data_IF_315567039879
#
_entry.id   IF_315567039879
#
_cell.length_a   1.000
_cell.length_b   1.000
_cell.length_c   1.000
_cell.angle_alpha   90.00
_cell.angle_beta   90.00
_cell.angle_gamma   90.00
#
_symmetry.space_group_name_H-M   'P 1'
#
loop_
_entity.id
_entity.type
_entity.pdbx_description
1 polymer ?
#
# COMPACT_ATOMS: atom_id res chain seq x y z
N UNK A 1 -38.80 -62.11 28.89
CA UNK A 1 -38.45 -63.38 27.87
C UNK A 1 -39.78 -63.25 26.76
N UNK A 2 -39.44 -63.26 25.14
CA UNK A 2 -40.26 -62.57 24.19
C UNK A 2 -41.36 -62.11 23.76
N UNK A 3 -40.68 -60.79 22.98
CA UNK A 3 -40.92 -60.51 21.30
C UNK A 3 -42.46 -60.55 20.74
N UNK A 4 -42.53 -59.42 19.87
CA UNK A 4 -43.42 -59.20 18.44
C UNK A 4 -43.89 -58.09 18.23
N UNK A 5 -43.67 -57.00 17.49
CA UNK A 5 -43.74 -56.88 16.21
C UNK A 5 -43.41 -55.45 15.85
N UNK A 6 -42.73 -55.08 15.15
CA UNK A 6 -43.36 -53.73 13.80
C UNK A 6 -44.03 -53.62 13.02
N UNK A 7 -44.58 -52.41 12.79
CA UNK A 7 -44.96 -52.28 11.55
C UNK A 7 -45.18 -50.75 11.42
N UNK A 8 -44.42 -49.77 10.67
CA UNK A 8 -44.61 -48.29 10.26
C UNK A 8 -45.49 -47.49 9.18
N UNK A 9 -45.08 -46.71 9.06
CA UNK A 9 -45.52 -45.65 7.99
C UNK A 9 -47.13 -44.58 8.60
N UNK A 10 -46.85 -43.24 8.44
CA UNK A 10 -47.09 -42.20 7.25
C UNK A 10 -46.38 -40.88 7.32
N UNK A 11 -45.96 -40.42 6.28
CA UNK A 11 -45.83 -39.24 6.63
C UNK A 11 -46.45 -37.81 6.42
N UNK A 12 -46.77 -36.67 6.67
CA UNK A 12 -47.39 -35.65 6.10
C UNK A 12 -46.53 -34.42 6.69
N UNK A 13 -46.20 -33.53 5.50
CA UNK A 13 -45.42 -32.05 5.10
C UNK A 13 -46.86 -30.86 5.32
N UNK A 14 -46.29 -30.21 6.25
CA UNK A 14 -46.90 -28.78 6.25
C UNK A 14 -45.68 -27.64 6.02
N UNK A 15 -45.97 -26.46 5.32
CA UNK A 15 -45.38 -25.41 4.90
C UNK A 15 -45.87 -24.20 5.95
N UNK A 16 -44.82 -23.07 5.92
CA UNK A 16 -45.33 -21.98 6.10
C UNK A 16 -44.48 -20.81 6.97
N UNK A 17 -43.55 -19.95 7.17
CA UNK A 17 -43.51 -18.62 6.82
C UNK A 17 -43.44 -17.83 8.19
N UNK A 18 -42.82 -17.11 8.57
CA UNK A 18 -42.72 -15.62 9.63
C UNK A 18 -41.25 -15.28 10.12
N UNK A 19 -40.30 -14.79 9.29
CA UNK A 19 -40.32 -13.48 9.22
C UNK A 19 -40.41 -12.58 10.79
N UNK A 20 -38.79 -11.71 11.17
CA UNK A 20 -38.80 -11.09 12.12
C UNK A 20 -37.23 -10.47 11.80
N UNK A 21 -38.02 -9.31 11.01
CA UNK A 21 -36.13 -8.47 11.08
C UNK A 21 -36.78 -7.67 12.28
N UNK A 22 -35.56 -7.31 12.77
CA UNK A 22 -35.08 -6.41 14.02
C UNK A 22 -34.27 -4.90 13.25
N UNK A 23 -35.16 -4.02 13.05
CA UNK A 23 -34.43 -2.41 13.04
C UNK A 23 -33.93 -1.99 14.01
N UNK A 24 -33.12 -1.66 14.35
CA UNK A 24 -32.39 -0.76 15.42
C UNK A 24 -31.37 0.26 14.75
N UNK A 25 -32.55 1.33 14.72
CA UNK A 25 -31.69 3.03 14.22
C UNK A 25 -30.95 3.13 15.85
N UNK A 26 -29.87 3.41 16.01
CA UNK A 26 -29.37 4.22 16.51
C UNK A 26 -28.34 5.43 15.92
N UNK A 27 -28.94 6.71 15.72
CA UNK A 27 -28.19 7.95 15.44
C UNK A 27 -27.20 8.12 16.54
N UNK A 28 -25.86 7.77 15.77
CA UNK A 28 -24.56 8.85 16.48
C UNK A 28 -24.23 9.18 15.50
N UNK A 29 -23.65 10.57 16.12
CA UNK A 29 -22.86 11.78 15.76
C UNK A 29 -22.09 11.36 14.29
N UNK A 30 -21.62 12.17 13.54
CA UNK A 30 -20.52 12.20 12.73
C UNK A 30 -19.21 11.54 13.12
N UNK A 31 -18.75 10.59 13.00
CA UNK A 31 -17.66 10.26 12.56
C UNK A 31 -16.85 10.20 10.91
N UNK A 32 -15.81 10.73 9.96
CA UNK A 32 -15.88 10.56 9.11
C UNK A 32 -15.71 8.83 8.57
N UNK A 33 -16.48 8.45 7.97
CA UNK A 33 -16.89 7.13 7.63
C UNK A 33 -15.56 7.24 6.27
N UNK A 34 -14.64 6.77 6.77
CA UNK A 34 -13.68 6.05 5.79
C UNK A 34 -14.03 4.80 4.99
N UNK A 35 -14.77 5.52 3.76
CA UNK A 35 -15.08 4.14 3.10
C UNK A 35 -13.91 3.21 2.67
N UNK A 36 -14.05 2.19 3.60
CA UNK A 36 -12.71 1.04 2.72
C UNK A 36 -13.44 0.10 1.17
N UNK A 37 -12.72 -0.11 0.21
CA UNK A 37 -12.98 -0.97 -0.69
C UNK A 37 -11.82 -1.74 -0.95
N UNK A 38 -12.05 -2.91 -0.82
CA UNK A 38 -11.16 -4.16 -1.12
C UNK A 38 -11.31 -4.05 -2.37
N UNK A 39 -10.28 -4.29 -3.58
CA UNK A 39 -10.13 -4.02 -4.81
C UNK A 39 -10.52 -5.27 -4.95
N UNK A 40 -11.49 -5.91 -5.85
CA UNK A 40 -11.78 -7.36 -6.34
C UNK A 40 -10.87 -7.91 -7.15
N UNK A 41 -10.03 -8.66 -7.19
CA UNK A 41 -9.75 -9.54 -8.53
C UNK A 41 -8.30 -8.99 -8.63
N UNK A 42 -7.55 -8.18 -7.84
CA UNK A 42 -6.24 -7.66 -7.76
C UNK A 42 -5.09 -8.82 -7.72
N UNK A 43 -4.61 -9.38 -8.60
CA UNK A 43 -3.66 -10.16 -8.18
C UNK A 43 -2.22 -9.63 -8.10
N UNK A 44 -1.46 -10.45 -6.79
CA UNK A 44 -0.50 -10.11 -6.48
C UNK A 44 0.92 -10.96 -7.44
N UNK A 45 1.32 -9.59 -7.56
CA UNK A 45 2.67 -9.97 -8.76
C UNK A 45 3.95 -9.85 -8.06
N UNK A 46 4.81 -10.26 -8.68
CA UNK A 46 6.15 -10.34 -8.27
C UNK A 46 7.03 -9.07 -7.57
N UNK A 47 7.82 -8.58 -6.53
CA UNK A 47 8.20 -7.97 -5.96
C UNK A 47 9.15 -6.79 -6.87
N UNK A 48 9.88 -8.31 -7.32
CA UNK A 48 10.90 -7.25 -8.78
C UNK A 48 11.13 -8.04 -9.85
N UNK A 49 11.73 -7.53 -10.92
CA UNK A 49 12.41 -8.35 -11.71
C UNK A 49 13.14 -8.67 -12.35
N UNK A 50 14.26 -8.10 -11.16
CA UNK A 50 16.01 -7.85 -11.22
C UNK A 50 16.26 -8.90 -10.33
N UNK A 51 17.11 -9.61 -10.28
CA UNK A 51 17.96 -10.66 -9.31
C UNK A 51 18.75 -9.21 -8.19
N UNK A 52 19.60 -10.13 -7.08
CA UNK A 52 20.52 -9.34 -6.41
C UNK A 52 21.87 -8.85 -6.98
N UNK A 53 22.45 -7.76 -6.72
CA UNK A 53 23.27 -7.35 -7.40
C UNK A 53 23.54 -5.91 -7.22
N UNK A 54 24.41 -5.21 -8.17
CA UNK A 54 25.35 -4.56 -8.10
C UNK A 54 24.12 -3.33 -9.09
N UNK A 55 23.45 -3.79 -9.97
CA UNK A 55 23.06 -3.13 -10.67
C UNK A 55 21.43 -2.51 -10.38
N UNK A 56 21.18 -1.74 -11.10
CA UNK A 56 19.84 -0.47 -10.61
C UNK A 56 18.33 -1.53 -10.62
N UNK A 57 17.90 -1.53 -9.38
CA UNK A 57 16.90 -2.23 -9.05
C UNK A 57 14.98 -0.55 -9.23
N UNK A 58 14.82 -1.70 -9.83
CA UNK A 58 12.94 -1.52 -9.62
C UNK A 58 12.23 -2.32 -8.87
N UNK A 59 11.44 -1.59 -7.85
CA UNK A 59 10.58 -2.96 -6.99
C UNK A 59 8.78 -2.29 -7.32
N UNK A 60 8.00 -2.99 -7.14
CA UNK A 60 6.80 -3.41 -7.72
C UNK A 60 5.42 -3.54 -6.31
N UNK A 61 4.63 -2.79 -6.26
CA UNK A 61 3.66 -3.38 -5.30
C UNK A 61 2.29 -2.77 -5.98
N UNK A 62 1.47 -4.19 -5.66
CA UNK A 62 -0.47 -3.84 -6.19
C UNK A 62 -0.71 -3.23 -4.71
N UNK A 63 -1.51 -2.38 -5.85
CA UNK A 63 -2.71 -2.00 -4.28
C UNK A 63 -3.88 -2.76 -4.39
N UNK A 64 -4.03 -3.26 -3.45
CA UNK A 64 -4.76 -4.59 -3.10
C UNK A 64 -6.24 -4.05 -2.19
N UNK A 65 -6.07 -2.96 -1.52
CA UNK A 65 -7.23 -2.16 -0.86
C UNK A 65 -6.72 -0.77 -0.85
N UNK A 66 -7.98 -0.22 -0.58
CA UNK A 66 -7.60 1.48 -0.87
C UNK A 66 -8.86 2.04 0.31
N UNK A 67 -8.59 2.92 1.02
CA UNK A 67 -9.30 3.74 1.97
C UNK A 67 -9.23 5.07 1.81
N UNK A 68 -10.28 5.71 0.94
CA UNK A 68 -10.94 7.22 1.01
C UNK A 68 -10.92 8.21 2.11
N UNK A 69 -10.23 9.27 2.38
CA UNK A 69 -10.79 10.37 3.44
C UNK A 69 -11.22 11.27 2.56
N UNK A 70 -11.37 12.40 3.67
CA UNK A 70 -11.26 13.62 2.90
C UNK A 70 -10.33 14.67 2.33
N UNK A 71 -9.37 14.00 2.73
CA UNK A 71 -7.95 15.03 2.29
C UNK A 71 -7.07 13.97 1.33
N UNK A 72 -6.81 12.66 1.58
CA UNK A 72 -5.78 11.34 0.94
C UNK A 72 -6.40 10.45 0.41
N UNK A 73 -5.42 9.49 0.16
CA UNK A 73 -6.06 7.87 -0.20
C UNK A 73 -5.18 7.02 0.61
N UNK A 74 -5.43 6.00 1.31
CA UNK A 74 -4.29 5.04 1.75
C UNK A 74 -4.73 3.95 1.02
N UNK A 75 -3.50 3.33 0.56
CA UNK A 75 -3.25 2.41 -0.21
C UNK A 75 -2.65 1.50 0.68
N UNK A 76 -2.92 0.06 0.72
CA UNK A 76 -2.68 -1.28 1.25
C UNK A 76 -1.80 -2.06 0.07
N UNK A 77 -0.73 -1.70 -0.08
CA UNK A 77 -0.24 -2.98 -0.76
C UNK A 77 0.46 -4.06 -0.44
N UNK A 78 0.37 -4.95 -2.07
CA UNK A 78 1.25 -6.68 -1.98
C UNK A 78 1.73 -6.98 -3.17
N UNK A 79 2.76 -7.34 -2.44
CA UNK A 79 3.91 -8.43 -4.00
C UNK A 79 4.27 -9.62 -2.87
N UNK A 80 4.97 -10.43 -4.21
CA UNK A 80 5.32 -11.50 -3.93
C UNK A 80 6.85 -11.48 -4.27
N UNK A 81 7.83 -11.64 -2.81
CA UNK A 81 9.23 -11.62 -2.95
C UNK A 81 9.43 -12.99 -2.49
N UNK A 82 9.66 -14.08 -3.53
CA UNK A 82 10.19 -15.59 -3.07
C UNK A 82 8.73 -16.03 -2.65
N UNK A 83 8.91 -16.63 -1.46
CA UNK A 83 7.29 -17.55 -0.97
C UNK A 83 6.76 -16.05 0.05
N UNK A 84 7.39 -14.85 0.17
CA UNK A 84 6.75 -13.82 1.27
C UNK A 84 6.21 -12.92 0.35
N UNK A 85 4.84 -12.56 1.13
CA UNK A 85 4.15 -11.37 0.72
C UNK A 85 5.01 -10.41 1.60
N UNK A 86 5.26 -9.32 0.36
CA UNK A 86 5.94 -7.74 0.99
C UNK A 86 4.42 -6.78 0.79
N UNK A 87 4.96 -5.54 1.48
CA UNK A 87 4.21 -4.78 1.44
C UNK A 87 4.27 -3.82 2.46
N UNK A 88 3.47 -2.19 2.44
CA UNK A 88 3.29 -1.13 3.31
C UNK A 88 1.78 -0.67 3.01
N UNK A 89 1.66 0.12 3.74
CA UNK A 89 0.93 0.95 3.35
C UNK A 89 0.85 2.76 2.88
N UNK A 90 0.65 3.38 1.96
CA UNK A 90 1.08 4.36 1.55
C UNK A 90 -0.33 5.61 1.60
N UNK A 91 -0.06 6.51 2.78
CA UNK A 91 -1.02 7.75 2.52
C UNK A 91 -0.48 8.61 1.81
N UNK A 92 -1.15 9.24 0.46
CA UNK A 92 -1.21 10.00 -0.53
C UNK A 92 -1.74 11.27 -0.17
N UNK A 93 -2.00 12.85 -0.06
CA UNK A 93 -2.80 13.39 0.21
C UNK A 93 -3.29 13.86 -1.38
N UNK A 94 -4.33 14.00 -0.96
CA UNK A 94 -4.95 14.59 -2.66
C UNK A 94 -4.19 16.02 -3.27
N UNK A 95 -4.97 16.51 -4.45
CA UNK A 95 -4.64 17.69 -5.02
C UNK A 95 -2.90 18.41 -4.82
N UNK A 96 -2.13 17.44 -4.65
CA UNK A 96 -0.57 17.83 -4.82
C UNK A 96 -0.67 18.63 -6.23
N UNK A 97 0.28 19.97 -6.11
CA UNK A 97 0.78 20.39 -6.73
C UNK A 97 1.38 20.18 -8.51
N UNK A 98 1.60 20.63 -9.23
CA UNK A 98 2.21 20.06 -10.67
C UNK A 98 3.42 21.06 -9.72
N UNK A 99 4.72 19.92 -10.07
CA UNK A 99 6.09 20.15 -10.08
C UNK A 99 6.76 20.48 -10.39
N UNK A 100 6.10 20.82 -12.25
CA UNK A 100 6.29 20.96 -13.59
C UNK A 100 5.99 22.24 -13.71
N UNK A 101 6.37 23.35 -14.11
CA UNK A 101 5.30 24.94 -14.57
C UNK A 101 6.61 24.77 -16.05
N UNK A 102 5.59 25.21 -17.38
CA UNK A 102 6.35 25.52 -18.48
C UNK A 102 7.91 24.44 -18.60
N UNK A 103 7.63 23.38 -18.54
CA UNK A 103 8.91 22.65 -18.69
C UNK A 103 9.82 22.28 -17.57
N UNK A 104 9.75 23.39 -16.57
CA UNK A 104 10.49 23.22 -15.45
C UNK A 104 10.95 22.84 -14.77
N UNK A 105 11.37 21.88 -13.67
CA UNK A 105 11.33 22.12 -12.18
C UNK A 105 11.06 23.58 -11.12
N UNK A 106 9.79 23.46 -10.50
CA UNK A 106 9.47 24.91 -9.80
C UNK A 106 10.03 24.32 -8.43
N UNK A 107 10.89 25.20 -7.68
CA UNK A 107 11.06 25.18 -6.59
C UNK A 107 10.14 25.60 -5.31
N UNK A 108 9.17 26.41 -5.50
CA UNK A 108 8.27 27.06 -4.97
C UNK A 108 6.87 25.90 -4.54
N UNK A 109 6.51 25.37 -4.99
CA UNK A 109 5.57 24.41 -5.15
C UNK A 109 5.83 23.25 -5.56
N UNK A 110 6.92 22.46 -6.05
CA UNK A 110 7.43 21.05 -6.36
C UNK A 110 7.89 20.53 -4.92
N UNK A 111 8.74 21.16 -4.15
CA UNK A 111 8.38 20.36 -2.94
C UNK A 111 8.06 20.64 -1.75
N UNK A 112 7.59 19.20 -1.15
CA UNK A 112 6.58 19.00 -0.20
C UNK A 112 6.64 17.80 0.84
N UNK A 113 6.91 18.03 2.21
CA UNK A 113 6.61 17.18 3.27
C UNK A 113 5.56 16.95 3.16
N UNK A 114 5.75 15.05 3.81
CA UNK A 114 4.20 14.70 4.33
C UNK A 114 3.17 14.70 3.50
N UNK A 115 3.19 15.10 1.96
CA UNK A 115 1.94 14.60 0.99
C UNK A 115 2.04 12.84 1.01
N UNK A 116 3.09 12.41 1.14
CA UNK A 116 3.41 11.13 0.84
C UNK A 116 3.69 10.37 2.30
N UNK A 117 3.38 9.36 3.07
CA UNK A 117 3.11 9.02 4.13
C UNK A 117 3.09 7.57 4.08
N UNK A 118 4.40 6.83 4.39
CA UNK A 118 4.63 5.17 4.81
C UNK A 118 4.29 4.27 5.85
N UNK A 119 3.57 3.84 6.18
CA UNK A 119 3.38 3.33 7.07
C UNK A 119 3.43 1.47 7.32
N UNK A 120 3.86 0.64 8.48
CA UNK A 120 3.69 -0.32 8.43
C UNK A 120 2.44 -1.31 8.40
N UNK A 121 2.83 -2.59 7.54
CA UNK A 121 2.18 -3.59 7.84
C UNK A 121 2.19 -4.34 9.00
N UNK A 122 3.07 -4.42 9.67
CA UNK A 122 4.00 -5.59 10.19
C UNK A 122 4.83 -6.34 9.66
N UNK A 123 4.28 -7.74 10.02
CA UNK A 123 5.20 -8.40 9.10
C UNK A 123 5.88 -8.52 7.57
N UNK A 124 4.65 -7.66 6.68
CA UNK A 124 4.55 -7.80 5.43
C UNK A 124 5.28 -6.84 5.06
N UNK A 125 5.74 -5.74 6.09
CA UNK A 125 6.79 -4.39 5.96
C UNK A 125 8.02 -4.87 6.26
N UNK A 126 7.98 -6.07 7.02
CA UNK A 126 9.43 -6.63 7.91
C UNK A 126 10.13 -7.69 6.86
N UNK A 127 9.16 -7.95 6.12
CA UNK A 127 9.74 -9.40 4.93
C UNK A 127 10.00 -8.12 3.63
N UNK A 128 9.37 -6.92 3.37
CA UNK A 128 9.95 -5.93 2.31
C UNK A 128 10.82 -5.23 2.44
N UNK A 129 11.59 -5.04 4.12
CA UNK A 129 12.82 -4.75 4.11
C UNK A 129 14.10 -5.55 4.19
N UNK A 130 13.43 -7.24 4.28
CA UNK A 130 14.69 -8.12 3.98
C UNK A 130 14.47 -8.38 2.57
N UNK A 131 13.63 -8.76 1.68
CA UNK A 131 13.98 -8.64 0.25
C UNK A 131 14.53 -7.28 0.27
N UNK A 132 14.15 -6.19 0.48
CA UNK A 132 15.35 -4.81 -0.28
C UNK A 132 16.83 -5.39 0.34
N UNK A 133 17.13 -5.74 1.75
CA UNK A 133 18.37 -5.81 1.86
C UNK A 133 19.09 -7.15 1.30
N UNK A 134 18.25 -8.13 0.99
CA UNK A 134 18.76 -9.17 -0.01
C UNK A 134 19.19 -8.57 -1.66
N UNK A 135 17.92 -8.30 -2.01
CA UNK A 135 18.36 -7.62 -3.71
C UNK A 135 19.43 -6.26 -3.62
N UNK A 136 19.71 -6.02 -2.81
CA UNK A 136 20.74 -4.35 -2.34
C UNK A 136 22.07 -5.60 -1.83
N UNK A 137 22.23 -6.74 -1.71
CA UNK A 137 23.29 -7.50 -0.91
C UNK A 137 23.34 -7.07 0.07
N UNK A 138 22.59 -6.52 1.23
CA UNK A 138 23.26 -5.94 1.94
C UNK A 138 21.58 -6.14 3.60
N UNK A 139 22.11 -7.91 3.75
CA UNK A 139 20.94 -8.86 3.86
C UNK A 139 21.21 -7.80 5.72
N UNK A 140 19.62 -7.48 6.23
CA UNK A 140 19.54 -6.90 7.39
C UNK A 140 18.36 -8.26 8.50
N UNK A 141 18.23 -8.23 9.82
CA UNK A 141 17.60 -8.63 10.13
C UNK A 141 16.58 -7.31 11.18
N UNK A 142 16.61 -6.59 10.75
CA UNK A 142 15.59 -5.29 10.84
C UNK A 142 14.28 -5.38 10.67
N UNK A 143 13.56 -5.12 11.41
CA UNK A 143 11.74 -4.72 11.13
C UNK A 143 11.64 -3.09 10.26
N UNK A 144 10.66 -3.56 9.72
CA UNK A 144 10.10 -1.93 9.26
C UNK A 144 10.14 -0.95 10.69
N UNK A 145 10.17 0.32 10.55
CA UNK A 145 9.81 1.03 11.40
C UNK A 145 8.42 1.24 12.21
N UNK A 146 8.27 1.38 12.97
CA UNK A 146 6.96 1.87 13.57
C UNK A 146 6.83 3.36 13.42
N UNK A 147 7.82 3.66 13.40
CA UNK A 147 7.50 5.25 12.88
C UNK A 147 6.77 5.76 11.81
N UNK A 148 6.05 6.68 11.37
CA UNK A 148 5.76 7.19 9.92
C UNK A 148 7.55 7.65 9.20
N UNK A 149 6.87 7.56 8.06
CA UNK A 149 8.05 7.77 6.78
C UNK A 149 7.38 8.81 6.77
N UNK A 150 8.41 9.54 6.35
CA UNK A 150 7.91 11.27 6.02
C UNK A 150 8.80 12.12 4.75
N UNK A 151 8.89 11.25 3.56
CA UNK A 151 9.57 11.62 2.48
C UNK A 151 9.49 13.21 2.45
N UNK A 152 10.43 14.32 1.85
CA UNK A 152 10.25 15.39 1.13
C UNK A 152 10.14 14.89 -0.26
N UNK A 153 9.04 15.01 -0.71
CA UNK A 153 8.19 14.57 -2.32
C UNK A 153 8.56 16.17 -3.11
N UNK A 154 9.32 15.81 -4.10
CA UNK A 154 9.07 16.10 -5.64
C UNK A 154 7.90 16.04 -6.71
N UNK A 155 7.16 16.45 -7.28
CA UNK A 155 6.23 15.92 -7.88
C UNK A 155 6.62 15.99 -9.30
N UNK A 156 6.87 15.45 -9.76
CA UNK A 156 7.29 15.17 -11.45
C UNK A 156 6.64 15.56 -12.36
N UNK A 157 5.29 15.75 -12.20
CA UNK A 157 3.93 15.85 -12.75
C UNK A 157 4.37 17.71 -13.08
N UNK A 158 3.32 17.53 -14.71
CA UNK A 158 2.70 18.53 -15.16
C UNK A 158 1.56 19.36 -14.83
N UNK A 159 0.94 18.28 -14.67
CA UNK A 159 -0.94 19.28 -13.73
C UNK A 159 -0.86 18.61 -12.59
N UNK A 160 -1.46 19.01 -11.33
CA UNK A 160 -2.15 18.49 -10.02
C UNK A 160 -2.57 17.39 -10.28
N UNK A 161 -2.01 16.61 -8.88
CA UNK A 161 -2.33 15.55 -8.75
C UNK A 161 -3.75 15.21 -8.40
N UNK A 162 -4.64 14.55 -9.19
CA UNK A 162 -5.71 14.26 -8.56
C UNK A 162 -6.43 12.48 -8.32
N UNK A 163 -6.26 11.99 -7.45
CA UNK A 163 -6.04 10.57 -7.19
C UNK A 163 -7.43 9.79 -7.25
N UNK A 164 -8.72 10.23 -7.97
CA UNK A 164 -9.63 9.86 -8.23
C UNK A 164 -9.95 10.09 -9.94
N UNK A 165 -8.60 10.01 -10.48
CA UNK A 165 -8.64 9.83 -11.87
C UNK A 165 -7.99 8.40 -12.16
N UNK A 166 -8.48 7.83 -12.73
CA UNK A 166 -7.56 6.54 -13.73
C UNK A 166 -6.24 7.04 -14.52
N UNK A 167 -5.18 7.47 -13.48
CA UNK A 167 -3.98 7.60 -14.49
C UNK A 167 -2.99 7.40 -13.63
N UNK A 168 -1.79 7.57 -13.71
CA UNK A 168 -0.26 7.47 -13.46
C UNK A 168 0.43 8.65 -12.81
N UNK A 169 0.57 8.86 -11.91
CA UNK A 169 1.12 9.78 -11.40
C UNK A 169 2.58 10.02 -10.99
N UNK A 170 3.76 10.72 -10.73
CA UNK A 170 5.36 10.38 -10.91
C UNK A 170 5.58 11.20 -9.96
N UNK A 171 6.42 11.01 -8.95
CA UNK A 171 7.39 11.98 -7.94
C UNK A 171 8.57 11.44 -7.65
N UNK A 172 9.61 12.12 -6.93
CA UNK A 172 10.75 12.05 -6.58
C UNK A 172 11.17 11.78 -5.10
N UNK A 173 10.86 10.76 -4.55
CA UNK A 173 11.12 10.78 -2.96
C UNK A 173 12.66 11.22 -2.03
N UNK A 174 12.39 12.06 -1.11
CA UNK A 174 14.06 12.15 -0.57
C UNK A 174 13.16 11.86 0.92
N UNK A 175 13.97 10.30 1.58
CA UNK A 175 14.09 9.87 2.79
C UNK A 175 15.39 10.52 3.59
N UNK A 176 15.12 11.48 4.97
CA UNK A 176 15.66 11.11 5.56
C UNK A 176 15.83 10.15 6.76
N UNK A 177 16.88 9.65 6.95
CA UNK A 177 17.71 8.77 7.48
C UNK A 177 18.74 8.98 8.76
N UNK A 178 19.37 7.80 9.29
CA UNK A 178 20.31 8.19 10.60
C UNK A 178 22.03 7.63 9.66
N UNK A 179 21.88 6.98 8.70
CA UNK A 179 23.46 6.54 8.10
C UNK A 179 23.98 7.60 6.98
N UNK A 180 23.28 8.19 6.12
CA UNK A 180 23.42 8.93 4.59
C UNK A 180 22.64 10.44 5.19
N UNK A 181 23.43 11.19 3.65
CA UNK A 181 22.18 11.88 3.08
C UNK A 181 20.88 11.43 2.66
N UNK A 182 19.55 12.26 2.33
CA UNK A 182 18.55 11.61 2.41
C UNK A 182 18.83 11.16 1.09
N UNK A 183 17.73 9.08 1.40
CA UNK A 183 18.13 8.17 -0.23
C UNK A 183 16.84 9.25 -1.47
N UNK A 184 17.88 9.22 -1.82
CA UNK A 184 16.62 9.57 -3.72
C UNK A 184 16.16 8.49 -4.37
N UNK A 185 15.05 7.90 -4.51
CA UNK A 185 14.37 7.39 -5.51
C UNK A 185 12.97 8.00 -6.29
N UNK A 186 12.75 7.01 -7.35
CA UNK A 186 11.26 7.60 -7.92
C UNK A 186 10.30 6.58 -7.71
N UNK A 187 9.17 7.27 -7.13
CA UNK A 187 7.92 7.06 -6.98
C UNK A 187 6.34 7.08 -7.93
N UNK A 188 6.05 6.13 -8.45
CA UNK A 188 4.74 5.88 -9.01
C UNK A 188 3.84 5.79 -8.89
N UNK A 189 2.95 6.48 -9.01
CA UNK A 189 1.58 5.10 -8.88
C UNK A 189 0.57 5.47 -10.12
N UNK A 190 0.04 3.97 -9.97
CA UNK A 190 -0.73 4.04 -10.92
C UNK A 190 -2.44 3.56 -10.82
N UNK A 191 -3.45 4.28 -10.62
CA UNK A 191 -4.48 4.20 -9.88
C UNK A 191 -5.34 3.62 -11.02
N UNK A 192 -5.19 3.42 -12.08
CA UNK A 192 -5.55 2.63 -13.53
C UNK A 192 -5.18 1.19 -13.25
N UNK A 193 -4.23 1.06 -13.14
CA UNK A 193 -3.28 -0.33 -12.85
C UNK A 193 -3.03 -0.55 -11.71
N UNK A 194 -3.60 -0.31 -10.67
CA UNK A 194 -3.73 -0.43 -9.10
C UNK A 194 -1.67 -1.05 -8.60
N UNK A 195 -0.84 0.07 -9.02
CA UNK A 195 0.20 -0.72 -8.67
C UNK A 195 1.20 0.84 -8.32
N UNK A 196 2.01 0.80 -7.35
CA UNK A 196 3.11 1.22 -6.85
C UNK A 196 4.49 1.28 -7.28
N UNK A 197 5.63 2.03 -8.08
CA UNK A 197 6.32 1.15 -8.79
C UNK A 197 7.29 2.41 -8.29
N UNK A 198 8.68 1.67 -7.70
CA UNK A 198 9.87 2.57 -7.03
C UNK A 198 10.93 2.02 -8.15
N UNK A 199 11.64 3.05 -8.17
CA UNK A 199 13.25 3.02 -8.99
C UNK A 199 14.11 3.70 -8.53
N UNK A 200 15.30 3.19 -8.30
CA UNK A 200 16.15 3.63 -7.30
C UNK A 200 16.74 5.10 -8.41
N UNK A 201 17.48 5.94 -7.78
CA UNK A 201 17.89 7.11 -8.50
C UNK A 201 19.48 6.11 -8.95
N UNK A 202 20.02 5.43 -8.05
CA UNK A 202 21.66 5.09 -8.44
C UNK A 202 21.79 4.06 -6.72
N UNK A 203 22.50 3.08 -7.19
CA UNK A 203 23.19 2.58 -5.88
C UNK A 203 23.25 2.95 -5.03
N UNK A 204 24.19 4.11 -4.52
CA UNK A 204 24.19 4.80 -3.79
C UNK A 204 23.45 4.55 -2.27
N UNK A 205 22.34 5.40 -2.56
CA UNK A 205 21.27 5.48 -1.32
C UNK A 205 20.55 4.41 -0.92
N UNK A 206 21.17 2.98 -1.28
CA UNK A 206 20.38 2.30 -0.70
C UNK A 206 20.25 1.86 0.79
N UNK A 207 21.73 2.20 1.20
CA UNK A 207 22.14 2.32 2.58
C UNK A 207 21.05 3.20 3.28
N UNK A 208 21.00 4.56 2.87
CA UNK A 208 20.02 5.15 3.10
C UNK A 208 18.44 4.88 2.91
N UNK A 209 17.46 4.19 2.39
CA UNK A 209 16.89 3.33 2.16
C UNK A 209 16.45 2.96 3.33
N UNK A 210 17.43 1.66 3.38
CA UNK A 210 17.08 0.75 4.15
C UNK A 210 17.13 1.34 5.62
N UNK A 211 17.79 2.29 5.99
CA UNK A 211 18.25 3.12 6.87
C UNK A 211 16.90 3.72 7.44
N UNK A 212 15.84 4.63 6.07
CA UNK A 212 14.76 5.20 6.66
C UNK A 212 13.91 4.25 6.54
N UNK A 213 13.63 3.24 6.39
CA UNK A 213 12.87 1.94 6.28
C UNK A 213 12.90 1.37 7.64
N UNK A 214 14.22 1.39 8.27
CA UNK A 214 14.17 0.63 9.84
C UNK A 214 14.34 1.43 10.69
N UNK A 215 14.25 3.08 10.65
CA UNK A 215 14.72 3.83 11.64
C UNK A 215 16.18 3.98 12.18
N UNK A 216 16.75 2.94 11.59
CA UNK A 216 18.39 2.97 12.10
C UNK A 216 19.63 3.72 10.85
#
# INVERSE_FOLDING_TARGET
>A
MYKIQSIAILATATLMLAACGNSNQKKNDGSDTATANTIERVRIEKFTNGTPGPEKKNFFLRITDEVKTDSSRIYTTKSLYNQDTVGAKFEIIDFIPAGIIDGQPSDDVGFTKGKIKITSLGTQSNNLVKALGELFQMPTSDAFTKDVVLPNVFSSNKMNVDLSKKTAYSFKLFLENKKAEPAELFFNIDTYKHGIEFSEKDPSFRAGLLSAFTGK
#
